data_IF_975315006589
#
_entry.id   IF_975315006589
#
_cell.length_a   1.000
_cell.length_b   1.000
_cell.length_c   1.000
_cell.angle_alpha   90.00
_cell.angle_beta   90.00
_cell.angle_gamma   90.00
#
_symmetry.space_group_name_H-M   'P 1'
#
loop_
_entity.id
_entity.type
_entity.pdbx_description
1 polymer ?
#
# COMPACT_ATOMS: atom_id res chain seq x y z
N UNK A 1 -50.38 -16.86 27.21
CA UNK A 1 -49.79 -15.76 26.13
C UNK A 1 -48.42 -16.58 26.39
N UNK A 2 -48.09 -17.61 26.16
CA UNK A 2 -46.43 -18.23 26.12
C UNK A 2 -45.41 -17.59 25.02
N UNK A 3 -44.60 -16.81 25.76
CA UNK A 3 -43.39 -16.31 24.68
C UNK A 3 -42.31 -17.72 23.85
N UNK A 4 -42.75 -17.64 23.10
CA UNK A 4 -41.78 -18.58 22.30
C UNK A 4 -40.38 -18.04 22.33
N UNK A 5 -39.35 -18.49 23.54
CA UNK A 5 -38.49 -18.54 23.76
C UNK A 5 -37.74 -19.27 22.43
N UNK A 6 -37.50 -18.78 21.93
CA UNK A 6 -36.42 -18.85 20.39
C UNK A 6 -34.99 -20.02 21.12
N UNK A 7 -34.87 -21.39 20.34
CA UNK A 7 -34.38 -22.05 20.98
C UNK A 7 -32.84 -21.88 20.21
N UNK A 8 -31.92 -21.67 21.44
CA UNK A 8 -30.33 -21.01 21.19
C UNK A 8 -30.06 -22.57 20.48
N UNK A 9 -29.00 -22.27 19.26
CA UNK A 9 -28.81 -23.15 18.26
C UNK A 9 -28.12 -24.58 18.74
N UNK A 10 -28.86 -25.28 18.69
CA UNK A 10 -28.13 -26.75 19.31
C UNK A 10 -26.84 -26.86 19.30
N UNK A 11 -26.06 -27.77 19.95
CA UNK A 11 -24.63 -28.06 19.89
C UNK A 11 -24.62 -28.79 19.07
N UNK A 12 -24.92 -29.12 18.43
CA UNK A 12 -25.08 -30.02 16.72
C UNK A 12 -25.33 -29.22 15.73
N UNK A 13 -25.53 -27.70 15.59
CA UNK A 13 -25.69 -26.64 14.46
C UNK A 13 -24.25 -26.31 14.35
N UNK A 14 -24.04 -25.76 15.58
CA UNK A 14 -22.48 -25.09 16.00
C UNK A 14 -21.92 -26.44 15.43
N UNK A 15 -21.55 -27.62 15.76
CA UNK A 15 -20.36 -28.31 15.39
C UNK A 15 -20.74 -28.31 13.82
N UNK A 16 -21.62 -28.32 12.87
CA UNK A 16 -22.01 -28.37 11.54
C UNK A 16 -21.33 -27.07 10.50
N UNK A 17 -22.05 -26.49 11.37
CA UNK A 17 -21.08 -24.87 11.27
C UNK A 17 -19.76 -24.68 11.10
N UNK A 18 -18.86 -25.40 12.52
CA UNK A 18 -17.37 -25.05 12.44
C UNK A 18 -17.22 -26.32 11.34
N UNK A 19 -17.26 -27.36 11.01
CA UNK A 19 -17.19 -28.40 10.22
C UNK A 19 -17.11 -27.91 8.57
N UNK A 20 -18.40 -27.26 8.39
CA UNK A 20 -18.77 -26.47 6.91
C UNK A 20 -17.37 -25.17 6.95
N UNK A 21 -17.67 -24.58 7.34
CA UNK A 21 -16.22 -23.61 7.66
C UNK A 21 -14.92 -23.95 7.86
N UNK A 22 -14.39 -25.31 8.09
CA UNK A 22 -13.15 -26.11 8.35
C UNK A 22 -13.26 -26.71 6.70
N UNK A 23 -13.77 -27.40 6.13
CA UNK A 23 -14.26 -27.65 4.97
C UNK A 23 -13.36 -26.69 3.70
N UNK A 24 -14.65 -25.55 3.82
CA UNK A 24 -14.02 -24.20 3.11
C UNK A 24 -12.88 -23.59 3.47
N UNK A 25 -12.21 -23.46 4.51
CA UNK A 25 -10.56 -23.23 4.56
C UNK A 25 -9.79 -24.23 3.87
N UNK A 26 -10.59 -25.53 3.74
CA UNK A 26 -9.00 -26.39 3.39
C UNK A 26 -8.93 -26.35 1.69
N UNK A 27 -10.34 -26.01 1.38
CA UNK A 27 -10.77 -25.79 -0.02
C UNK A 27 -10.50 -24.90 -0.51
N UNK A 28 -10.58 -24.02 0.14
CA UNK A 28 -9.45 -22.44 -0.18
C UNK A 28 -8.15 -22.27 -0.67
N UNK A 29 -7.69 -23.38 0.56
CA UNK A 29 -6.40 -23.42 0.51
C UNK A 29 -6.23 -24.43 -0.40
N UNK A 30 -6.80 -25.48 -0.98
CA UNK A 30 -5.79 -26.40 -1.97
C UNK A 30 -6.54 -25.67 -3.36
N UNK A 31 -6.66 -24.21 -3.77
CA UNK A 31 -7.58 -24.25 -4.63
C UNK A 31 -6.33 -22.82 -4.74
N UNK A 32 -6.12 -22.56 -3.99
CA UNK A 32 -4.53 -21.84 -3.64
C UNK A 32 -3.43 -21.93 -4.29
N UNK A 33 -3.69 -23.30 -3.11
CA UNK A 33 -2.02 -24.19 -3.80
C UNK A 33 -1.92 -24.59 -5.01
N UNK A 34 -2.93 -25.10 -5.89
CA UNK A 34 -3.05 -25.76 -7.26
C UNK A 34 -3.26 -24.18 -8.33
N UNK A 35 -3.52 -23.29 -7.85
CA UNK A 35 -2.98 -22.10 -8.36
C UNK A 35 -1.67 -21.67 -8.53
N UNK A 36 -0.91 -21.96 -7.44
CA UNK A 36 0.15 -21.69 -7.41
C UNK A 36 1.18 -22.77 -7.94
N UNK A 37 0.72 -24.18 -8.09
CA UNK A 37 1.34 -24.63 -9.02
C UNK A 37 0.85 -25.02 -10.18
N UNK A 38 0.14 -24.62 -10.74
CA UNK A 38 -0.10 -24.31 -12.25
C UNK A 38 0.41 -23.34 -12.62
N UNK A 39 0.75 -21.90 -12.29
CA UNK A 39 1.62 -21.05 -12.16
C UNK A 39 3.28 -21.65 -12.77
N UNK A 40 3.95 -22.40 -11.51
CA UNK A 40 5.28 -22.88 -11.30
C UNK A 40 5.19 -23.32 -12.75
N UNK A 41 3.72 -24.62 -12.79
CA UNK A 41 4.31 -25.55 -13.95
C UNK A 41 4.01 -24.77 -15.21
N UNK A 42 3.29 -23.75 -15.16
CA UNK A 42 3.51 -22.30 -16.72
C UNK A 42 5.07 -22.39 -16.91
N UNK A 43 5.53 -21.57 -16.02
CA UNK A 43 6.43 -20.84 -15.44
C UNK A 43 8.20 -22.01 -15.84
N UNK A 44 7.82 -23.37 -15.55
CA UNK A 44 9.22 -24.24 -15.70
C UNK A 44 9.05 -25.22 -17.13
N UNK A 45 7.53 -25.03 -17.88
CA UNK A 45 7.30 -25.08 -19.45
C UNK A 45 7.79 -24.11 -20.10
N UNK A 46 7.25 -22.71 -19.72
CA UNK A 46 8.30 -22.08 -20.05
C UNK A 46 9.47 -21.62 -20.24
N UNK A 47 10.29 -22.00 -19.58
CA UNK A 47 11.52 -21.51 -19.02
C UNK A 47 12.24 -22.68 -20.02
N UNK A 48 11.91 -23.36 -19.96
CA UNK A 48 12.26 -24.46 -21.09
C UNK A 48 12.69 -24.71 -22.27
N UNK A 49 11.63 -23.83 -23.31
CA UNK A 49 11.50 -23.38 -24.71
C UNK A 49 11.96 -22.22 -24.85
N UNK A 50 13.05 -21.54 -23.98
CA UNK A 50 13.70 -20.42 -24.64
C UNK A 50 14.83 -20.30 -23.43
N UNK A 51 16.15 -19.66 -23.91
CA UNK A 51 17.15 -19.03 -23.18
C UNK A 51 17.39 -19.05 -22.16
N UNK A 52 18.06 -19.11 -20.97
CA UNK A 52 18.12 -18.85 -19.77
C UNK A 52 18.08 -17.40 -19.33
N UNK A 53 18.87 -16.66 -20.53
CA UNK A 53 18.79 -15.07 -20.48
C UNK A 53 17.89 -14.53 -20.95
N UNK A 54 16.39 -15.12 -21.07
CA UNK A 54 15.67 -14.63 -21.49
C UNK A 54 14.47 -15.02 -20.12
N UNK A 55 14.10 -15.93 -19.81
CA UNK A 55 13.13 -16.93 -18.84
C UNK A 55 14.43 -17.52 -18.26
N UNK A 56 14.57 -17.22 -17.34
CA UNK A 56 15.20 -18.30 -16.01
C UNK A 56 14.32 -18.83 -15.41
N UNK A 57 14.68 -20.77 -15.26
CA UNK A 57 13.90 -21.39 -14.33
C UNK A 57 13.99 -21.44 -13.65
N UNK A 58 12.94 -21.37 -12.56
CA UNK A 58 12.34 -21.36 -11.50
C UNK A 58 13.67 -21.73 -10.46
N UNK A 59 14.21 -22.95 -10.41
CA UNK A 59 15.36 -22.99 -9.36
C UNK A 59 16.75 -22.31 -9.86
N UNK A 60 16.98 -21.55 -10.80
CA UNK A 60 18.07 -20.46 -11.22
C UNK A 60 17.80 -19.36 -10.33
N UNK A 61 16.25 -19.04 -10.22
CA UNK A 61 16.05 -17.43 -9.71
C UNK A 61 16.50 -17.82 -8.53
N UNK A 62 15.60 -19.16 -7.28
CA UNK A 62 15.70 -19.18 -6.22
C UNK A 62 17.31 -19.77 -5.89
N UNK A 63 18.58 -20.31 -6.52
CA UNK A 63 20.11 -20.14 -6.15
C UNK A 63 20.39 -18.66 -6.10
N UNK A 64 19.89 -18.26 -7.31
CA UNK A 64 20.38 -16.02 -6.95
C UNK A 64 19.57 -15.90 -5.80
N UNK A 65 18.24 -15.95 -5.79
CA UNK A 65 17.85 -15.44 -4.39
C UNK A 65 18.31 -16.16 -2.96
N UNK A 66 19.03 -16.99 -2.94
CA UNK A 66 19.22 -17.37 -1.90
C UNK A 66 21.17 -17.11 -1.77
N UNK A 67 21.41 -16.98 -2.66
CA UNK A 67 22.90 -16.28 -2.62
C UNK A 67 22.97 -14.51 -2.37
N UNK A 68 21.68 -13.92 -2.93
CA UNK A 68 21.77 -12.27 -2.88
C UNK A 68 21.58 -12.18 -1.11
N UNK A 69 20.35 -12.96 -0.02
CA UNK A 69 19.53 -13.37 0.71
C UNK A 69 21.13 -13.43 2.00
N UNK A 70 21.99 -13.93 1.38
CA UNK A 70 23.16 -14.57 2.40
C UNK A 70 24.01 -13.14 2.30
N UNK A 71 24.15 -11.96 1.25
CA UNK A 71 24.97 -11.37 1.36
C UNK A 71 24.27 -10.07 2.08
N UNK A 72 25.73 -8.89 2.75
CA UNK A 72 25.06 -8.06 3.58
C UNK A 72 24.53 -6.89 2.73
N UNK A 73 25.05 -6.70 1.40
CA UNK A 73 24.46 -6.15 0.48
C UNK A 73 22.74 -5.85 0.58
N UNK A 74 22.17 -7.15 0.03
CA UNK A 74 21.05 -7.51 0.07
C UNK A 74 20.47 -6.64 1.16
N UNK A 75 20.81 -6.96 2.54
CA UNK A 75 19.73 -6.24 3.29
C UNK A 75 20.35 -4.77 3.89
N UNK A 76 21.44 -4.15 3.34
CA UNK A 76 21.19 -2.79 3.16
C UNK A 76 20.82 -2.58 2.46
N UNK A 77 20.88 -3.00 0.89
CA UNK A 77 19.27 -2.09 -0.68
C UNK A 77 18.30 -2.10 0.03
N UNK A 78 18.25 -3.02 0.43
CA UNK A 78 16.23 -3.24 1.36
C UNK A 78 16.41 -2.33 2.08
N UNK A 79 17.02 -2.02 3.34
CA UNK A 79 16.77 -1.02 4.28
C UNK A 79 16.94 0.36 3.41
N UNK A 80 17.62 0.58 2.75
CA UNK A 80 17.34 1.75 2.05
C UNK A 80 16.34 1.86 0.66
N UNK A 81 15.65 1.12 0.32
CA UNK A 81 14.49 1.30 -0.33
C UNK A 81 13.68 1.72 0.40
N UNK A 82 13.75 1.29 1.52
CA UNK A 82 12.60 0.76 2.83
C UNK A 82 12.07 1.98 3.58
N UNK A 83 14.04 2.74 4.01
CA UNK A 83 13.59 4.23 4.59
C UNK A 83 13.34 5.09 3.67
N UNK A 84 13.31 4.98 2.53
CA UNK A 84 13.08 6.16 1.36
C UNK A 84 11.55 6.13 1.23
N UNK A 85 11.25 4.99 1.03
CA UNK A 85 9.50 4.72 1.02
C UNK A 85 8.86 5.52 1.96
N UNK A 86 9.11 4.62 3.50
CA UNK A 86 8.35 5.10 4.53
C UNK A 86 8.65 6.66 4.67
N UNK A 87 9.55 7.63 4.78
CA UNK A 87 10.10 8.81 4.60
C UNK A 87 9.14 9.76 3.87
N UNK A 88 9.26 9.13 2.72
CA UNK A 88 7.97 9.65 1.14
C UNK A 88 6.28 9.65 1.82
N UNK A 89 6.29 8.27 1.89
CA UNK A 89 5.07 8.13 2.42
C UNK A 89 4.68 8.87 3.86
N UNK A 90 5.80 8.87 4.81
CA UNK A 90 5.04 10.08 6.01
C UNK A 90 5.00 11.10 5.44
N UNK A 91 5.87 12.04 4.48
CA UNK A 91 5.68 13.03 4.44
C UNK A 91 4.23 13.75 3.82
N UNK A 92 4.05 12.59 2.58
CA UNK A 92 2.92 12.31 1.69
C UNK A 92 1.87 12.10 2.89
N UNK A 93 1.70 11.55 3.63
CA UNK A 93 0.55 11.41 4.81
C UNK A 93 0.22 12.63 5.58
N UNK A 94 1.24 13.43 6.29
CA UNK A 94 1.02 14.55 6.73
C UNK A 94 0.61 15.47 5.70
N UNK A 95 1.13 16.19 4.85
CA UNK A 95 0.75 17.19 3.57
C UNK A 95 -0.23 16.86 2.72
N UNK A 96 -0.76 15.78 2.93
CA UNK A 96 -1.74 14.91 1.91
C UNK A 96 -3.27 15.23 3.11
N UNK A 97 -3.12 14.85 4.45
CA UNK A 97 -3.57 15.14 5.32
C UNK A 97 -3.99 16.35 5.96
N UNK A 98 -3.36 17.52 5.88
CA UNK A 98 -3.53 18.76 6.01
C UNK A 98 -3.98 19.33 5.17
N UNK A 99 -3.59 18.62 3.48
CA UNK A 99 -4.01 19.26 2.56
C UNK A 99 -5.66 19.31 2.02
N UNK A 100 -5.99 18.14 2.37
CA UNK A 100 -7.28 17.36 2.61
C UNK A 100 -8.34 18.03 3.42
N UNK A 101 -7.87 18.09 4.81
CA UNK A 101 -8.58 18.85 5.96
C UNK A 101 -8.59 20.46 5.07
N UNK A 102 -8.06 21.20 4.78
CA UNK A 102 -7.87 22.50 4.23
C UNK A 102 -9.22 22.61 3.13
N UNK A 103 -9.30 21.58 2.15
CA UNK A 103 -9.97 21.79 0.72
C UNK A 103 -10.97 21.45 0.93
N UNK A 104 -11.40 20.59 2.13
CA UNK A 104 -12.47 19.58 2.33
C UNK A 104 -13.22 20.63 3.36
N UNK A 105 -12.61 21.73 3.75
CA UNK A 105 -13.15 22.57 4.95
C UNK A 105 -13.59 23.99 4.41
N UNK A 106 -13.34 23.85 3.24
CA UNK A 106 -13.55 25.19 2.09
C UNK A 106 -13.98 24.78 0.75
N UNK A 107 -15.46 24.85 0.46
CA UNK A 107 -15.76 24.45 -0.84
C UNK A 107 -14.93 25.67 -2.02
N UNK A 108 -14.49 26.85 -1.86
CA UNK A 108 -13.72 27.79 -2.88
C UNK A 108 -12.54 26.94 -2.88
N UNK A 109 -11.56 26.77 -1.88
CA UNK A 109 -10.09 26.31 -1.88
C UNK A 109 -10.67 24.77 -2.38
N UNK A 110 -11.41 23.66 -2.34
CA UNK A 110 -11.60 22.55 -2.90
C UNK A 110 -11.32 22.79 -4.56
N UNK A 111 -12.49 23.50 -4.71
CA UNK A 111 -12.89 24.05 -6.56
C UNK A 111 -12.01 24.80 -7.15
N UNK A 112 -11.10 25.19 -6.60
CA UNK A 112 -9.97 25.99 -7.13
C UNK A 112 -8.70 24.87 -7.31
N UNK A 113 -8.81 24.22 -6.35
CA UNK A 113 -7.11 23.71 -6.56
C UNK A 113 -7.72 21.86 -7.43
N UNK A 114 -8.94 21.95 -7.07
CA UNK A 114 -9.05 20.69 -7.88
C UNK A 114 -8.35 20.10 -9.41
N UNK A 115 -8.73 20.95 -10.25
CA UNK A 115 -8.07 21.04 -11.43
C UNK A 115 -6.13 20.76 -11.11
N UNK A 116 -5.78 21.18 -10.60
CA UNK A 116 -3.97 21.52 -9.82
C UNK A 116 -3.80 19.80 -9.67
N UNK A 117 -4.75 19.12 -9.13
CA UNK A 117 -4.54 18.03 -8.10
C UNK A 117 -4.24 17.04 -9.46
N UNK A 118 -5.48 16.92 -10.49
CA UNK A 118 -6.33 16.42 -11.75
C UNK A 118 -4.67 16.44 -12.15
N UNK A 119 -3.98 17.63 -12.60
CA UNK A 119 -2.74 17.44 -13.47
C UNK A 119 -1.27 16.90 -12.63
N UNK A 120 -1.39 16.82 -11.36
CA UNK A 120 -0.63 16.47 -10.61
C UNK A 120 -0.83 14.67 -10.64
N UNK A 121 -2.14 14.25 -10.65
CA UNK A 121 -2.26 12.56 -10.78
C UNK A 121 -1.98 12.30 -12.38
N UNK A 122 -2.04 13.04 -13.23
CA UNK A 122 -2.13 13.12 -14.73
C UNK A 122 -0.15 12.37 -14.85
N UNK A 123 0.33 13.17 -14.43
CA UNK A 123 2.02 13.35 -13.94
C UNK A 123 2.69 12.01 -13.82
N UNK A 124 3.50 10.86 -14.72
CA UNK A 124 3.78 9.72 -14.71
C UNK A 124 4.79 10.18 -13.55
N UNK A 125 4.80 8.80 -13.25
CA UNK A 125 6.09 8.78 -12.29
C UNK A 125 7.34 8.55 -12.46
N UNK A 126 7.68 8.48 -13.67
CA UNK A 126 8.77 8.21 -14.41
C UNK A 126 8.98 10.33 -14.64
N UNK A 127 8.16 10.94 -15.33
CA UNK A 127 8.43 12.43 -15.28
C UNK A 127 8.92 12.94 -13.85
N UNK A 128 8.04 12.43 -13.12
CA UNK A 128 8.69 12.76 -11.47
C UNK A 128 10.35 12.60 -11.43
N UNK A 129 10.03 11.24 -11.53
CA UNK A 129 11.61 10.84 -11.11
C UNK A 129 12.94 11.66 -12.33
N UNK A 130 12.22 12.05 -13.14
CA UNK A 130 13.36 12.90 -14.11
C UNK A 130 13.09 14.40 -13.83
N UNK A 131 12.45 14.93 -13.54
CA UNK A 131 12.31 16.29 -12.62
C UNK A 131 12.89 16.45 -11.19
N UNK A 132 13.18 15.51 -10.63
CA UNK A 132 13.94 15.08 -9.19
C UNK A 132 15.06 14.89 -9.50
N UNK A 133 15.56 14.24 -10.29
CA UNK A 133 17.01 14.07 -10.45
C UNK A 133 17.47 15.24 -11.17
N UNK A 134 16.62 16.21 -12.08
CA UNK A 134 17.39 17.52 -12.36
C UNK A 134 17.13 18.45 -11.13
N UNK A 135 16.59 18.39 -9.88
CA UNK A 135 16.42 19.33 -8.88
C UNK A 135 17.37 18.55 -8.12
N UNK A 136 17.40 17.33 -7.66
CA UNK A 136 18.02 16.56 -6.66
C UNK A 136 18.89 15.85 -6.94
N UNK A 137 19.30 15.89 -7.84
CA UNK A 137 20.50 15.11 -8.38
C UNK A 137 20.71 13.34 -8.12
N UNK A 138 21.40 12.51 -8.05
CA UNK A 138 21.24 10.84 -8.04
C UNK A 138 21.52 11.06 -6.30
N UNK A 139 20.27 10.40 -5.95
CA UNK A 139 20.45 10.73 -4.42
C UNK A 139 19.08 10.44 -3.74
N UNK A 140 19.35 10.03 -2.31
CA UNK A 140 17.79 9.74 -1.48
C UNK A 140 16.91 10.33 -1.67
N UNK A 141 16.99 11.73 -2.13
CA UNK A 141 15.64 12.89 -2.04
C UNK A 141 15.45 12.31 -3.46
N UNK A 142 15.71 12.00 -4.28
CA UNK A 142 15.08 12.03 -5.77
C UNK A 142 13.73 10.67 -5.45
N UNK A 143 14.33 9.71 -4.55
CA UNK A 143 13.26 8.80 -4.46
C UNK A 143 12.38 9.08 -3.54
N UNK A 144 12.65 9.97 -2.32
CA UNK A 144 11.63 10.44 -1.42
C UNK A 144 10.61 11.63 -2.11
N UNK A 145 10.99 12.22 -3.03
CA UNK A 145 10.32 12.97 -3.95
C UNK A 145 9.34 12.26 -4.54
N UNK A 146 9.99 10.86 -5.41
CA UNK A 146 9.32 11.02 -6.40
C UNK A 146 7.79 9.87 -5.51
N UNK A 147 8.44 9.13 -4.45
CA UNK A 147 6.98 8.45 -3.46
C UNK A 147 6.26 9.54 -2.76
N UNK A 148 6.82 10.73 -2.41
CA UNK A 148 5.70 11.87 -1.85
C UNK A 148 5.28 12.07 -2.77
N UNK A 149 5.26 12.64 -4.44
CA UNK A 149 4.75 13.28 -5.26
C UNK A 149 3.29 12.88 -5.72
N UNK A 150 3.62 11.24 -5.83
CA UNK A 150 2.63 9.84 -6.39
C UNK A 150 1.53 9.77 -5.05
N UNK A 151 2.24 9.57 -3.79
CA UNK A 151 1.37 9.12 -2.67
C UNK A 151 0.50 10.35 -1.60
N UNK A 152 0.67 11.84 -2.52
CA UNK A 152 0.54 12.63 -1.36
C UNK A 152 -0.94 12.67 -2.02
N UNK A 153 -1.13 13.15 -3.59
CA UNK A 153 -2.68 13.33 -4.04
C UNK A 153 -3.45 11.92 -3.44
N UNK A 154 -2.97 10.76 -3.21
CA UNK A 154 -3.91 9.44 -2.81
C UNK A 154 -4.41 9.44 -1.18
N UNK A 155 -3.92 9.93 -0.41
CA UNK A 155 -3.81 10.28 0.85
C UNK A 155 -4.98 11.57 0.48
N UNK A 156 -4.53 12.88 0.18
CA UNK A 156 -5.15 14.21 -0.33
C UNK A 156 -6.62 14.45 -0.73
N UNK A 157 -6.73 13.24 -2.11
CA UNK A 157 -8.36 13.23 -2.09
C UNK A 157 -8.94 12.70 -1.20
N UNK A 158 -8.44 11.29 -0.59
CA UNK A 158 -9.51 10.64 0.14
C UNK A 158 -9.76 11.30 2.01
N UNK A 159 -8.70 11.99 2.31
CA UNK A 159 -9.15 12.88 3.53
C UNK A 159 -10.03 14.23 3.04
N UNK A 160 -9.88 14.50 1.92
CA UNK A 160 -11.00 15.58 1.69
C UNK A 160 -12.32 15.12 1.39
N UNK A 161 -12.72 13.76 0.57
CA UNK A 161 -13.84 13.39 0.80
C UNK A 161 -14.26 12.81 2.24
N UNK A 162 -13.28 12.64 2.82
CA UNK A 162 -14.04 12.50 4.32
C UNK A 162 -13.96 13.50 5.26
N UNK A 163 -13.55 14.56 4.59
CA UNK A 163 -13.88 16.01 5.48
C UNK A 163 -15.05 16.64 4.73
N UNK A 164 -15.50 16.40 3.71
CA UNK A 164 -16.96 16.33 3.29
C UNK A 164 -18.11 15.96 3.71
N UNK A 165 -18.12 14.80 4.36
CA UNK A 165 -18.48 13.69 5.02
C UNK A 165 -19.30 14.44 6.47
N UNK A 166 -18.35 15.63 7.12
CA UNK A 166 -19.14 16.12 8.76
C UNK A 166 -20.13 16.60 8.49
N UNK A 167 -21.28 16.08 8.85
CA UNK A 167 -22.44 16.95 9.40
C UNK A 167 -22.32 17.96 9.91
N UNK A 168 -23.21 19.45 8.92
CA UNK A 168 -23.31 20.70 9.33
C UNK A 168 -23.70 20.47 11.08
N UNK A 169 -24.26 19.76 11.52
CA UNK A 169 -25.18 19.39 13.15
C UNK A 169 -24.25 19.47 13.88
N UNK A 170 -22.78 18.96 13.59
CA UNK A 170 -22.02 18.96 14.43
C UNK A 170 -21.10 19.97 14.63
N UNK A 171 -21.48 20.31 13.48
CA UNK A 171 -20.58 22.14 13.24
C UNK A 171 -21.33 22.88 14.03
N UNK A 172 -22.16 23.36 13.67
CA UNK A 172 -23.67 23.93 14.61
C UNK A 172 -23.13 24.07 16.15
N UNK A 173 -23.24 22.31 16.58
CA UNK A 173 -23.33 22.13 18.04
C UNK A 173 -22.40 22.87 18.71
N UNK A 174 -21.20 22.46 17.94
CA UNK A 174 -19.64 22.85 18.04
C UNK A 174 -19.72 24.32 18.50
N UNK A 175 -20.21 25.41 17.47
CA UNK A 175 -20.38 26.46 17.38
C UNK A 175 -21.07 27.03 19.05
N UNK A 176 -22.39 26.12 18.96
CA UNK A 176 -23.27 26.58 20.58
C UNK A 176 -22.64 26.52 21.11
N UNK A 177 -21.72 25.31 22.01
CA UNK A 177 -20.47 25.16 22.94
C UNK A 177 -19.68 26.02 22.81
N UNK A 178 -19.30 27.31 21.78
CA UNK A 178 -18.02 28.10 22.06
C UNK A 178 -16.62 27.04 22.02
N UNK A 179 -16.72 26.13 21.03
CA UNK A 179 -15.44 25.19 21.13
C UNK A 179 -14.52 25.69 20.33
N UNK A 180 -13.35 25.96 20.63
CA UNK A 180 -11.87 26.43 19.90
C UNK A 180 -11.68 25.53 18.55
N UNK A 181 -11.46 26.14 17.04
CA UNK A 181 -11.33 25.58 16.17
C UNK A 181 -10.27 24.23 16.46
N UNK A 182 -9.35 24.51 17.35
CA UNK A 182 -8.72 23.02 17.67
C UNK A 182 -9.16 21.97 18.15
N UNK A 183 -10.36 21.79 19.18
CA UNK A 183 -11.16 21.21 19.77
C UNK A 183 -12.14 20.76 18.72
N UNK A 184 -12.59 21.35 17.38
CA UNK A 184 -13.36 21.16 16.56
C UNK A 184 -12.91 19.92 15.40
N UNK A 185 -11.41 19.84 14.97
CA UNK A 185 -10.40 19.46 14.61
C UNK A 185 -10.45 18.21 15.16
N UNK A 186 -10.06 18.25 16.39
CA UNK A 186 -9.95 17.12 17.34
C UNK A 186 -10.84 16.28 17.54
N UNK A 187 -11.65 16.58 17.96
CA UNK A 187 -13.13 15.75 18.27
C UNK A 187 -13.70 15.02 17.39
N UNK A 188 -14.26 16.01 16.10
CA UNK A 188 -15.11 16.01 15.20
C UNK A 188 -14.52 15.33 14.14
N UNK A 189 -13.40 16.50 13.13
CA UNK A 189 -13.23 16.29 11.95
C UNK A 189 -12.06 15.12 12.00
N UNK A 190 -11.30 14.99 12.72
CA UNK A 190 -9.81 13.63 12.68
C UNK A 190 -10.90 12.74 13.01
N UNK A 191 -11.52 12.29 14.03
CA UNK A 191 -12.30 10.72 13.81
C UNK A 191 -13.08 10.57 12.76
N UNK A 192 -13.99 11.55 12.08
CA UNK A 192 -14.45 10.97 10.91
C UNK A 192 -13.63 10.94 9.60
N UNK A 193 -12.55 12.11 10.01
CA UNK A 193 -11.79 11.33 8.28
C UNK A 193 -10.95 10.07 8.78
N UNK A 194 -10.93 9.78 9.50
CA UNK A 194 -9.60 8.21 10.38
C UNK A 194 -9.98 6.99 8.98
N UNK A 195 -11.23 6.83 8.69
CA UNK A 195 -11.87 5.52 7.71
C UNK A 195 -10.90 5.82 6.46
N UNK A 196 -10.99 7.41 5.90
CA UNK A 196 -10.74 7.70 4.90
C UNK A 196 -9.53 8.22 4.44
N UNK A 197 -8.97 8.35 5.39
CA UNK A 197 -6.89 9.07 5.59
C UNK A 197 -6.75 7.06 5.39
N UNK A 198 -6.98 6.43 6.59
CA UNK A 198 -6.31 4.80 6.03
C UNK A 198 -6.39 4.27 4.65
N UNK A 199 -7.82 4.72 4.02
CA UNK A 199 -8.26 3.92 2.76
C UNK A 199 -7.22 4.31 2.06
N UNK A 200 -6.97 5.99 1.53
CA UNK A 200 -5.84 6.68 1.33
C UNK A 200 -4.44 6.30 1.51
N UNK A 201 -4.18 6.18 2.61
CA UNK A 201 -2.91 5.80 2.91
C UNK A 201 -2.33 4.27 2.85
N UNK A 202 -3.29 3.40 2.55
CA UNK A 202 -3.00 2.24 2.16
C UNK A 202 -2.65 1.62 0.80
N UNK A 203 -3.98 2.43 0.08
CA UNK A 203 -3.36 2.72 -1.79
C UNK A 203 -2.03 3.43 -1.63
N UNK A 204 -1.93 5.21 -0.91
CA UNK A 204 -0.48 5.63 -1.29
C UNK A 204 0.62 4.95 -1.23
N UNK A 205 0.30 4.12 0.20
CA UNK A 205 1.87 3.18 0.48
C UNK A 205 2.02 1.93 -0.35
N UNK A 206 1.24 1.60 -0.63
CA UNK A 206 1.46 0.08 -1.66
C UNK A 206 1.31 0.66 -3.03
N UNK A 207 0.93 1.84 -3.23
CA UNK A 207 1.59 2.51 -4.55
C UNK A 207 2.92 2.87 -4.35
N UNK A 208 3.10 4.15 -3.83
CA UNK A 208 4.72 4.63 -3.15
C UNK A 208 5.46 3.40 -3.42
N UNK A 209 5.32 2.25 -2.93
CA UNK A 209 6.10 1.15 -3.36
C UNK A 209 6.55 0.83 -4.09
N UNK A 210 5.50 0.48 -5.39
CA UNK A 210 5.86 0.09 -6.50
C UNK A 210 6.84 1.37 -7.34
N UNK A 211 6.56 2.76 -7.19
CA UNK A 211 6.78 3.49 -7.93
C UNK A 211 8.38 3.78 -7.32
N UNK A 212 8.58 3.60 -6.24
CA UNK A 212 9.94 3.68 -5.75
C UNK A 212 10.80 2.98 -6.27
N UNK A 213 11.23 1.76 -6.98
CA UNK A 213 11.62 1.15 -8.11
C UNK A 213 11.96 2.09 -9.06
N UNK A 214 11.00 2.54 -9.93
CA UNK A 214 11.30 3.45 -10.95
C UNK A 214 12.15 4.31 -10.95
N UNK A 215 12.12 5.15 -9.32
CA UNK A 215 12.10 6.03 -8.87
C UNK A 215 13.90 5.69 -9.25
N UNK A 216 14.31 4.65 -8.31
CA UNK A 216 15.89 4.02 -7.86
C UNK A 216 16.60 3.49 -8.99
N UNK A 217 15.61 2.84 -10.14
CA UNK A 217 16.35 2.26 -11.36
C UNK A 217 17.09 3.39 -12.18
N UNK A 218 16.33 4.87 -11.99
CA UNK A 218 16.79 6.28 -12.53
C UNK A 218 17.91 6.94 -11.74
N UNK A 219 17.77 7.25 -10.18
CA UNK A 219 17.70 8.07 -9.99
C UNK A 219 18.68 7.63 -8.76
N UNK A 220 18.99 6.57 -7.99
CA UNK A 220 19.78 5.61 -7.19
C UNK A 220 20.73 5.15 -7.43
N UNK A 221 22.38 5.18 -6.06
CA UNK A 221 23.05 4.63 -6.23
C UNK A 221 23.13 2.91 -5.49
N UNK A 222 22.02 2.85 -4.68
CA UNK A 222 21.82 1.27 -4.20
C UNK A 222 20.35 1.73 -3.72
N UNK A 223 19.64 0.21 -3.28
CA UNK A 223 18.38 -0.01 -3.29
C UNK A 223 17.32 -0.85 -4.11
N UNK A 224 16.52 -2.09 -3.96
CA UNK A 224 16.09 -2.81 -5.05
C UNK A 224 16.32 -1.91 -6.46
N UNK A 225 15.61 -1.26 -6.47
CA UNK A 225 15.94 -0.59 -7.80
C UNK A 225 16.61 -0.68 -8.12
N UNK A 226 17.86 0.19 -8.38
CA UNK A 226 19.23 0.15 -8.49
C UNK A 226 19.79 -0.98 -8.92
N UNK A 227 19.83 -1.69 -7.69
CA UNK A 227 20.17 -3.60 -8.02
C UNK A 227 19.60 -3.86 -9.49
N UNK A 228 18.12 -3.69 -9.56
CA UNK A 228 17.18 -4.69 -10.30
C UNK A 228 17.74 -3.95 -12.03
N UNK A 229 18.24 -2.71 -12.06
CA UNK A 229 18.84 -1.55 -13.42
C UNK A 229 20.40 -2.79 -13.00
N UNK A 230 21.46 -2.61 -12.16
CA UNK A 230 22.28 -2.86 -12.75
C UNK A 230 22.29 -4.66 -13.02
N UNK A 231 21.48 -5.15 -12.31
CA UNK A 231 21.18 -6.72 -13.19
C UNK A 231 20.91 -7.07 -14.39
N UNK A 232 20.09 -6.01 -14.79
CA UNK A 232 19.63 -5.99 -16.17
C UNK A 232 20.48 -5.51 -17.12
N UNK A 233 21.21 -4.35 -16.90
CA UNK A 233 22.58 -4.18 -17.57
C UNK A 233 23.67 -5.23 -17.59
N UNK A 234 23.42 -5.95 -17.20
CA UNK A 234 24.16 -7.30 -16.95
C UNK A 234 24.37 -8.70 -17.59
N UNK A 235 22.36 -8.37 -17.63
CA UNK A 235 21.97 -9.34 -18.67
C UNK A 235 22.10 -10.72 -17.28
N UNK A 236 22.12 -10.32 -16.26
CA UNK A 236 22.06 -10.95 -14.97
C UNK A 236 20.27 -11.54 -14.78
N UNK A 237 19.44 -11.90 -15.53
CA UNK A 237 18.10 -12.27 -15.60
C UNK A 237 17.60 -13.15 -14.88
N UNK A 238 18.11 -13.71 -14.27
CA UNK A 238 18.15 -14.79 -12.79
C UNK A 238 18.13 -13.24 -11.34
N UNK A 239 19.17 -12.57 -11.18
CA UNK A 239 19.23 -11.90 -10.45
C UNK A 239 18.04 -10.98 -10.73
N UNK A 240 17.48 -10.31 -11.67
CA UNK A 240 16.41 -9.71 -12.01
C UNK A 240 15.19 -10.36 -11.39
N UNK A 241 14.90 -11.36 -11.41
CA UNK A 241 13.70 -11.59 -11.03
C UNK A 241 14.15 -12.29 -9.36
N UNK A 242 15.42 -12.63 -9.03
CA UNK A 242 15.17 -12.92 -7.44
C UNK A 242 14.83 -11.42 -6.58
N UNK A 243 15.86 -9.89 -7.29
CA UNK A 243 15.35 -8.87 -6.74
C UNK A 243 13.68 -8.17 -6.90
N UNK A 244 13.11 -8.79 -8.16
CA UNK A 244 11.25 -8.71 -7.98
C UNK A 244 10.94 -9.74 -7.19
N UNK A 245 10.98 -10.71 -7.43
CA UNK A 245 10.73 -11.56 -6.30
C UNK A 245 10.67 -11.09 -4.93
N UNK A 246 11.46 -10.76 -4.29
CA UNK A 246 12.36 -9.65 -2.84
C UNK A 246 10.84 -8.51 -2.92
N UNK A 247 11.03 -7.97 -4.17
CA UNK A 247 9.76 -6.47 -3.81
C UNK A 247 8.28 -6.95 -3.76
N UNK A 248 8.07 -8.01 -4.48
CA UNK A 248 6.90 -8.42 -3.89
C UNK A 248 6.26 -9.30 -2.53
N UNK A 249 7.71 -9.72 -2.19
CA UNK A 249 7.72 -10.67 -0.91
C UNK A 249 7.53 -9.27 0.06
N UNK A 250 8.18 -8.44 0.18
CA UNK A 250 8.14 -7.33 0.78
C UNK A 250 7.14 -6.63 0.66
N UNK A 251 6.76 -6.74 -0.28
CA UNK A 251 5.19 -5.57 -0.04
C UNK A 251 4.08 -6.51 0.01
N UNK A 252 4.37 -8.10 0.44
CA UNK A 252 3.45 -9.03 1.32
C UNK A 252 3.05 -8.93 2.38
N UNK A 253 4.47 -9.01 3.04
CA UNK A 253 5.11 -8.84 4.05
C UNK A 253 4.29 -7.60 5.04
N UNK A 254 4.74 -6.36 4.49
CA UNK A 254 4.31 -5.09 4.93
C UNK A 254 2.88 -5.09 5.02
N UNK A 255 2.46 -5.31 4.24
CA UNK A 255 0.67 -5.25 3.72
C UNK A 255 0.05 -6.47 5.19
N UNK A 256 1.00 -7.29 5.01
CA UNK A 256 0.56 -8.56 6.18
C UNK A 256 0.46 -8.40 7.86
N UNK A 257 1.87 -7.48 7.82
CA UNK A 257 1.94 -7.31 9.19
C UNK A 257 1.84 -5.83 9.88
N UNK A 258 2.04 -5.41 8.96
CA UNK A 258 1.96 -3.68 9.34
C UNK A 258 0.31 -2.98 8.77
N UNK A 259 -0.14 -2.89 7.39
CA UNK A 259 -1.19 -2.13 7.36
C UNK A 259 -2.55 -3.25 7.61
N UNK A 260 -2.42 -4.42 7.49
CA UNK A 260 -3.53 -5.11 8.47
C UNK A 260 -4.07 -5.01 9.78
N UNK A 261 -3.16 -5.60 10.51
CA UNK A 261 -3.08 -5.31 11.85
C UNK A 261 -3.01 -3.73 12.16
N UNK A 262 -2.70 -2.98 11.62
CA UNK A 262 -3.09 -1.25 11.85
C UNK A 262 -4.28 -0.98 11.95
N UNK A 263 -4.76 -1.55 10.53
CA UNK A 263 -6.67 -1.60 10.22
C UNK A 263 -7.03 -1.80 11.10
N UNK A 264 -7.09 -3.02 11.59
CA UNK A 264 -7.81 -4.26 12.63
C UNK A 264 -8.11 -3.27 13.82
N UNK A 265 -7.01 -3.07 14.44
CA UNK A 265 -6.64 -1.91 15.68
C UNK A 265 -7.17 -0.97 15.47
N UNK A 266 -6.61 0.32 14.60
CA UNK A 266 -8.07 0.93 14.41
C UNK A 266 -9.65 1.23 14.04
N UNK A 267 -10.20 0.16 13.36
CA UNK A 267 -11.19 0.09 13.21
C UNK A 267 -12.00 -1.00 14.17
N UNK A 268 -11.67 -1.45 14.96
CA UNK A 268 -12.33 -2.39 16.42
C UNK A 268 -13.71 -1.80 16.93
N UNK A 269 -14.03 -0.34 16.47
CA UNK A 269 -15.14 0.28 16.91
C UNK A 269 -16.76 -0.41 15.72
N UNK A 270 -16.31 -0.31 14.45
CA UNK A 270 -17.20 -0.97 13.49
C UNK A 270 -17.34 -2.50 13.54
N UNK A 271 -18.00 -2.52 14.37
CA UNK A 271 -18.49 -4.09 14.18
C UNK A 271 -18.66 -4.29 12.74
N UNK A 272 -18.14 -5.40 11.93
CA UNK A 272 -18.58 -6.01 10.63
C UNK A 272 -19.96 -6.13 10.69
N UNK A 273 -20.88 -5.56 9.94
CA UNK A 273 -22.22 -5.59 9.16
C UNK A 273 -22.18 -6.86 8.73
N UNK A 274 -22.33 -8.22 9.37
CA UNK A 274 -22.35 -9.18 8.52
C UNK A 274 -23.67 -9.36 7.19
N UNK A 275 -23.00 -9.68 5.93
CA UNK A 275 -24.21 -9.37 5.00
C UNK A 275 -25.18 -10.70 5.20
#
# INVERSE_FOLDING_TARGET
MEEHLDPSPTIGMQRAALEERRRERVQNIGRRVLLVLIILLIWIVASNGVPAFVLPGPLRVWTAWRALVASDTFWRDLGATFGRVVVGFAIAAVVGTIGGLILGASRMLGQFFEPILAVINTISSAIWAIFAIIWFGISNATTVFVVFMTAMPLVLTNVWAGTQTVSADFIELARVFRMSRFKVIMKIYLPTIMPYFFSGARLAFGFGWRVSLVAETLGATNGIGFRLRQAADLVQTDQVFAWTLTLVAMMIVLEAMILKPLENYLFRWKKPTQP
#
